data_IF_020659216503
#
_entry.id   IF_020659216503
#
_cell.length_a   1.000
_cell.length_b   1.000
_cell.length_c   1.000
_cell.angle_alpha   90.00
_cell.angle_beta   90.00
_cell.angle_gamma   90.00
#
_symmetry.space_group_name_H-M   'P 1'
#
loop_
_entity.id
_entity.type
_entity.pdbx_description
1 polymer ?
#
# COMPACT_ATOMS: atom_id res chain seq x y z
N UNK A 1 54.87 16.54 21.51
CA UNK A 1 54.14 16.19 23.12
C UNK A 1 54.07 17.98 22.99
N UNK A 2 52.76 17.99 22.98
CA UNK A 2 50.91 17.82 23.03
C UNK A 2 50.41 18.66 22.37
N UNK A 3 49.54 18.14 21.18
CA UNK A 3 48.34 19.41 20.95
C UNK A 3 47.22 18.97 21.28
N UNK A 4 46.86 19.61 21.67
CA UNK A 4 45.50 19.40 21.60
C UNK A 4 44.48 20.58 21.24
N UNK A 5 43.62 20.38 20.37
CA UNK A 5 42.62 20.63 19.69
C UNK A 5 41.49 20.68 20.54
N UNK A 6 40.89 21.60 20.78
CA UNK A 6 39.03 21.38 21.67
C UNK A 6 38.29 22.28 20.34
N UNK A 7 37.27 21.10 20.25
CA UNK A 7 36.00 20.49 19.69
C UNK A 7 34.89 21.09 20.04
N UNK A 8 34.33 22.34 19.38
CA UNK A 8 33.06 22.61 20.21
C UNK A 8 32.04 22.04 19.76
N UNK A 9 31.52 21.23 20.62
CA UNK A 9 29.67 20.73 20.21
C UNK A 9 28.83 22.05 20.01
N UNK A 10 27.99 22.43 19.08
CA UNK A 10 27.07 22.86 18.83
C UNK A 10 26.05 22.01 18.96
N UNK A 11 24.88 21.62 20.11
CA UNK A 11 24.04 20.94 20.07
C UNK A 11 22.43 21.85 19.55
N UNK A 12 22.20 22.27 18.96
CA UNK A 12 21.06 22.88 18.66
C UNK A 12 19.57 22.36 19.39
N UNK A 13 19.46 22.95 21.03
CA UNK A 13 18.10 23.30 20.81
C UNK A 13 17.02 23.89 20.27
N UNK A 14 16.09 22.87 20.19
CA UNK A 14 14.62 23.13 19.81
C UNK A 14 13.68 22.91 20.73
N UNK A 15 13.14 23.27 21.21
CA UNK A 15 11.98 23.02 21.84
C UNK A 15 10.36 23.05 20.84
N UNK A 16 9.74 21.77 21.00
CA UNK A 16 8.62 21.56 20.86
C UNK A 16 7.71 20.43 21.41
N UNK A 17 7.60 20.06 22.31
CA UNK A 17 6.39 18.95 22.85
C UNK A 17 5.33 19.71 22.43
N UNK A 18 4.74 19.01 21.31
CA UNK A 18 3.09 19.12 21.28
C UNK A 18 2.99 17.93 22.46
N UNK A 19 2.52 17.83 23.39
CA UNK A 19 1.25 17.54 24.29
C UNK A 19 0.33 17.49 23.68
N UNK A 20 -0.14 16.17 22.99
CA UNK A 20 -1.48 15.74 22.43
C UNK A 20 -1.82 15.45 23.86
N UNK A 21 -3.15 16.01 24.64
CA UNK A 21 -4.37 16.66 25.37
C UNK A 21 -5.21 15.67 24.82
N UNK A 22 -4.68 14.42 24.94
CA UNK A 22 -6.15 13.33 24.81
C UNK A 22 -7.21 12.95 26.09
N UNK A 23 -8.16 14.02 25.96
CA UNK A 23 -9.27 13.56 26.93
C UNK A 23 -9.82 12.28 27.15
N UNK A 24 -10.03 12.08 28.58
CA UNK A 24 -11.34 11.02 28.99
C UNK A 24 -11.32 9.41 28.10
N UNK A 25 -10.98 8.55 29.18
CA UNK A 25 -11.19 7.23 29.17
C UNK A 25 -12.62 7.34 29.89
N UNK A 26 -13.62 6.48 29.29
CA UNK A 26 -14.84 6.34 30.09
C UNK A 26 -14.37 4.79 30.97
N UNK A 27 -14.30 4.88 32.22
CA UNK A 27 -14.45 4.56 33.44
C UNK A 27 -15.50 3.37 32.77
N UNK A 28 -15.22 2.04 32.44
CA UNK A 28 -15.63 0.68 32.00
C UNK A 28 -16.02 0.10 33.79
N UNK A 29 -16.89 0.25 34.66
CA UNK A 29 -17.31 -0.60 35.41
C UNK A 29 -17.57 -1.75 35.99
N UNK A 30 -16.13 -2.50 36.08
CA UNK A 30 -16.01 -3.78 36.18
C UNK A 30 -16.49 -4.58 37.08
N UNK A 31 -17.89 -5.17 36.62
CA UNK A 31 -18.77 -5.96 37.25
C UNK A 31 -18.25 -7.10 38.20
N UNK A 32 -18.29 -6.67 39.60
CA UNK A 32 -18.04 -7.83 40.46
C UNK A 32 -18.76 -9.12 40.03
N UNK A 33 -17.72 -10.35 40.04
CA UNK A 33 -18.30 -11.94 40.70
C UNK A 33 -18.78 -12.26 41.79
N UNK A 34 -20.18 -12.59 41.59
CA UNK A 34 -20.60 -13.05 43.08
C UNK A 34 -19.84 -13.90 43.69
N UNK A 35 -19.83 -14.31 44.84
CA UNK A 35 -18.96 -15.45 45.75
C UNK A 35 -19.45 -16.96 45.56
N UNK A 36 -18.79 -17.65 45.15
CA UNK A 36 -19.38 -18.97 44.48
C UNK A 36 -19.99 -19.47 46.20
N UNK A 37 -20.69 -20.11 46.23
CA UNK A 37 -21.42 -20.66 47.42
C UNK A 37 -20.41 -22.27 47.50
N UNK A 38 -20.05 -22.33 49.01
CA UNK A 38 -19.51 -23.37 49.18
C UNK A 38 -20.14 -24.84 49.55
N UNK A 39 -19.47 -26.26 49.00
CA UNK A 39 -20.36 -27.26 48.90
C UNK A 39 -19.19 -28.35 48.05
N UNK A 40 -19.09 -29.22 49.21
CA UNK A 40 -18.50 -30.83 49.12
C UNK A 40 -16.84 -30.77 48.96
N UNK A 41 -16.37 -30.93 50.28
CA UNK A 41 -15.07 -32.04 50.54
C UNK A 41 -15.19 -33.51 49.59
N UNK A 42 -14.38 -33.75 49.02
CA UNK A 42 -13.94 -34.64 48.06
C UNK A 42 -12.82 -35.44 48.90
N UNK A 43 -12.67 -36.42 49.31
CA UNK A 43 -11.80 -37.07 50.58
C UNK A 43 -10.69 -37.32 49.24
N UNK A 44 -9.44 -37.05 49.91
CA UNK A 44 -8.06 -37.46 49.57
C UNK A 44 -7.62 -39.23 49.43
N UNK A 45 -8.03 -40.08 48.94
CA UNK A 45 -7.38 -41.51 48.99
C UNK A 45 -5.93 -41.17 47.77
N UNK A 46 -5.11 -41.52 48.91
CA UNK A 46 -3.98 -42.30 48.09
C UNK A 46 -3.58 -43.37 47.80
N UNK A 47 -3.96 -43.47 46.66
CA UNK A 47 -3.00 -45.07 46.13
C UNK A 47 -2.45 -44.98 45.11
N UNK A 48 -0.80 -45.08 45.05
CA UNK A 48 0.22 -45.89 44.33
C UNK A 48 0.18 -46.16 43.22
N UNK A 49 0.91 -45.65 42.46
CA UNK A 49 1.63 -46.76 41.61
C UNK A 49 1.29 -46.87 40.07
N UNK A 50 1.99 -46.05 38.97
CA UNK A 50 2.36 -47.29 37.76
C UNK A 50 1.63 -46.94 36.56
N UNK A 51 3.26 -46.48 35.81
CA UNK A 51 3.00 -46.89 34.11
C UNK A 51 2.77 -45.72 33.54
N UNK A 52 3.97 -45.42 32.74
CA UNK A 52 4.33 -44.27 31.31
C UNK A 52 3.59 -45.20 30.54
N UNK A 53 2.80 -45.21 28.80
CA UNK A 53 3.29 -44.84 27.96
C UNK A 53 3.48 -43.79 27.21
N UNK A 54 4.40 -44.06 26.51
CA UNK A 54 5.08 -42.48 25.37
C UNK A 54 3.87 -42.87 24.71
N UNK A 55 3.59 -41.83 23.80
CA UNK A 55 2.62 -41.38 22.66
C UNK A 55 3.70 -40.75 21.87
N UNK A 56 3.98 -41.45 20.45
CA UNK A 56 4.68 -41.18 19.70
C UNK A 56 3.35 -40.16 18.56
N UNK A 57 3.41 -38.85 18.36
CA UNK A 57 2.68 -38.27 17.11
C UNK A 57 3.57 -38.46 15.56
N UNK A 58 3.76 -39.35 14.94
CA UNK A 58 3.84 -39.01 13.46
C UNK A 58 3.00 -38.72 12.93
N UNK A 59 2.79 -37.26 12.20
CA UNK A 59 1.88 -36.88 11.12
C UNK A 59 2.31 -36.84 9.98
N UNK A 60 2.87 -37.94 9.41
CA UNK A 60 3.10 -37.87 8.26
C UNK A 60 2.09 -38.74 7.26
N UNK A 61 1.00 -38.91 6.67
CA UNK A 61 0.52 -39.17 5.86
C UNK A 61 -0.74 -37.99 5.13
N UNK A 62 -0.31 -37.81 3.82
CA UNK A 62 -0.74 -37.38 2.68
C UNK A 62 -2.14 -37.73 2.46
N UNK A 63 -3.36 -37.15 2.21
CA UNK A 63 -4.23 -37.39 1.82
C UNK A 63 -4.83 -37.02 0.15
N UNK A 64 -4.33 -38.32 -0.42
CA UNK A 64 -5.19 -38.17 -1.63
C UNK A 64 -5.82 -38.56 -2.18
N UNK A 65 -7.37 -38.07 -2.26
CA UNK A 65 -8.93 -38.51 -2.56
C UNK A 65 -8.90 -37.45 -3.48
N UNK A 66 -8.63 -37.50 -4.77
CA UNK A 66 -9.45 -38.59 -6.04
C UNK A 66 -10.76 -37.90 -5.82
N UNK A 67 -10.96 -37.25 -7.42
CA UNK A 67 -11.44 -36.57 -8.12
C UNK A 67 -12.73 -38.07 -8.58
N UNK A 68 -14.03 -37.43 -8.09
CA UNK A 68 -15.33 -38.11 -9.44
C UNK A 68 -16.15 -36.93 -9.75
N UNK A 69 -16.77 -36.98 -10.68
CA UNK A 69 -18.02 -36.19 -10.60
C UNK A 69 -19.13 -36.45 -10.55
N UNK A 70 -20.50 -35.41 -10.82
CA UNK A 70 -21.71 -36.45 -11.03
C UNK A 70 -22.43 -35.09 -11.32
N UNK A 71 -22.92 -34.37 -12.09
CA UNK A 71 -23.86 -32.97 -12.01
C UNK A 71 -25.28 -33.36 -11.45
N UNK A 72 -26.10 -32.42 -10.91
CA UNK A 72 -27.36 -31.85 -11.43
C UNK A 72 -28.14 -30.29 -11.57
N UNK A 73 -28.46 -30.14 -12.53
CA UNK A 73 -28.86 -28.58 -12.61
C UNK A 73 -30.47 -29.16 -12.93
N UNK A 74 -31.57 -28.59 -12.28
CA UNK A 74 -32.97 -28.02 -12.29
C UNK A 74 -33.26 -27.46 -11.00
N UNK A 75 -33.90 -26.56 -12.19
CA UNK A 75 -35.42 -25.70 -11.47
C UNK A 75 -35.66 -25.80 -10.27
N UNK A 76 -35.55 -24.68 -9.79
CA UNK A 76 -36.45 -23.93 -8.90
C UNK A 76 -36.89 -22.22 -9.64
N UNK A 77 -38.00 -22.10 -9.84
CA UNK A 77 -38.26 -20.84 -10.00
C UNK A 77 -39.03 -19.89 -9.02
N UNK A 78 -39.15 -18.62 -9.10
CA UNK A 78 -39.57 -17.55 -8.47
C UNK A 78 -39.32 -17.77 -6.81
N UNK A 79 -37.94 -17.53 -6.58
CA UNK A 79 -38.17 -16.60 -5.13
C UNK A 79 -37.07 -15.02 -5.57
N UNK A 80 -38.00 -14.17 -5.44
CA UNK A 80 -37.64 -12.81 -4.69
C UNK A 80 -36.74 -12.32 -3.81
N UNK A 81 -35.37 -12.25 -4.44
CA UNK A 81 -34.45 -12.28 -2.82
C UNK A 81 -34.42 -10.61 -2.67
N UNK A 82 -35.28 -10.13 -1.96
CA UNK A 82 -34.88 -9.29 -1.40
C UNK A 82 -33.75 -9.12 -0.40
N UNK A 83 -32.69 -8.17 -0.97
CA UNK A 83 -31.30 -7.80 -0.79
C UNK A 83 -31.46 -6.47 0.60
N UNK A 84 -31.38 -7.08 1.94
CA UNK A 84 -31.66 -5.84 2.90
C UNK A 84 -30.28 -5.07 3.27
N UNK A 85 -29.48 -4.25 1.71
CA UNK A 85 -29.09 -3.15 2.33
C UNK A 85 -29.21 -2.62 0.56
N UNK A 86 -29.45 -1.43 1.00
CA UNK A 86 -29.38 -0.06 0.09
C UNK A 86 -28.21 0.45 -0.23
N UNK A 87 -28.17 0.21 -1.65
CA UNK A 87 -27.47 1.13 -2.24
C UNK A 87 -26.90 2.17 -2.13
N UNK A 88 -26.52 2.89 -1.03
CA UNK A 88 -25.94 4.04 -1.10
C UNK A 88 -24.30 4.11 -1.77
N UNK A 89 -24.74 5.33 -2.83
CA UNK A 89 -23.22 6.11 -3.46
C UNK A 89 -22.21 5.09 -4.12
N UNK A 90 -22.23 4.45 -5.62
CA UNK A 90 -21.27 5.10 -6.44
C UNK A 90 -21.29 6.48 -6.54
N UNK A 91 -20.46 7.53 -6.05
CA UNK A 91 -20.32 8.79 -6.17
C UNK A 91 -18.98 8.24 -6.64
N UNK A 92 -18.42 8.75 -7.16
CA UNK A 92 -16.67 9.37 -7.47
C UNK A 92 -16.47 9.87 -6.77
N UNK A 93 -15.70 9.73 -5.39
CA UNK A 93 -14.95 11.14 -4.87
C UNK A 93 -14.16 11.89 -5.58
N UNK A 94 -14.88 13.16 -6.24
CA UNK A 94 -13.92 14.18 -6.84
C UNK A 94 -13.63 14.99 -4.98
N UNK A 95 -12.58 14.62 -4.63
CA UNK A 95 -11.82 15.71 -3.64
C UNK A 95 -10.18 16.07 -4.38
N UNK A 96 -10.02 16.66 -5.24
CA UNK A 96 -9.02 17.75 -5.28
C UNK A 96 -8.87 18.76 -4.81
N UNK A 97 -7.61 19.01 -3.77
CA UNK A 97 -7.19 19.94 -3.22
C UNK A 97 -6.30 20.51 -4.01
N UNK A 98 -6.48 21.62 -4.82
CA UNK A 98 -6.12 22.59 -5.49
C UNK A 98 -4.41 23.36 -5.22
N UNK A 99 -3.79 23.59 -6.07
CA UNK A 99 -2.12 24.22 -6.49
C UNK A 99 -1.36 24.59 -5.14
N UNK A 100 -0.08 24.39 -5.26
CA UNK A 100 0.28 25.28 -4.56
C UNK A 100 2.11 25.38 -5.57
N UNK A 101 2.58 26.46 -5.98
CA UNK A 101 3.66 26.31 -7.40
C UNK A 101 5.75 26.17 -6.85
N UNK A 102 6.50 25.92 -7.30
CA UNK A 102 7.40 26.56 -7.67
C UNK A 102 8.37 26.01 -6.66
N UNK A 103 9.62 25.00 -7.27
CA UNK A 103 10.72 25.17 -6.78
C UNK A 103 11.58 23.95 -7.58
N UNK A 104 12.75 24.07 -8.33
CA UNK A 104 13.88 23.49 -9.12
C UNK A 104 14.56 22.38 -8.26
N UNK A 105 14.84 20.92 -8.30
CA UNK A 105 16.32 20.91 -8.61
C UNK A 105 16.84 19.88 -8.74
N UNK A 106 17.67 19.32 -9.80
CA UNK A 106 18.40 18.70 -10.05
C UNK A 106 18.79 17.63 -8.96
N UNK A 107 18.66 16.13 -9.25
CA UNK A 107 20.06 15.56 -9.71
C UNK A 107 20.13 13.97 -9.48
N UNK A 108 20.49 13.38 -10.45
CA UNK A 108 20.26 11.66 -10.76
C UNK A 108 21.62 11.28 -10.34
N UNK A 109 22.02 10.64 -9.43
CA UNK A 109 23.04 9.54 -9.22
C UNK A 109 23.03 8.02 -9.23
N UNK A 110 24.23 7.53 -9.18
CA UNK A 110 24.08 6.22 -10.13
C UNK A 110 24.24 5.15 -9.65
N UNK A 111 24.06 4.16 -9.88
CA UNK A 111 23.88 2.60 -9.77
C UNK A 111 25.41 2.02 -9.81
N UNK A 112 25.91 1.87 -8.37
CA UNK A 112 27.12 0.48 -8.71
C UNK A 112 26.91 -0.80 -8.45
N UNK A 113 27.16 -1.57 -9.36
CA UNK A 113 26.99 -3.22 -8.61
C UNK A 113 28.50 -3.19 -10.07
N UNK A 114 29.28 -4.14 -8.88
CA UNK A 114 30.20 -4.88 -9.36
C UNK A 114 30.23 -6.51 -8.47
N UNK A 115 30.94 -7.27 -8.91
CA UNK A 115 31.06 -8.43 -8.78
C UNK A 115 30.82 -9.75 -9.19
N UNK A 116 30.68 -9.99 -10.64
CA UNK A 116 31.67 -10.84 -11.70
C UNK A 116 31.76 -12.75 -10.72
N UNK A 117 31.36 -12.99 -11.95
CA UNK A 117 31.74 -14.24 -13.62
C UNK A 117 31.98 -15.54 -12.68
N UNK A 118 32.02 -16.36 -14.19
CA UNK A 118 32.02 -16.79 -15.08
C UNK A 118 31.27 -18.03 -15.79
N UNK A 119 31.12 -17.94 -17.31
CA UNK A 119 32.01 -18.69 -17.95
C UNK A 119 31.31 -18.80 -19.18
N UNK A 120 32.30 -19.27 -20.44
CA UNK A 120 31.71 -19.70 -21.60
C UNK A 120 30.87 -19.40 -22.71
N UNK A 121 30.74 -19.37 -23.77
CA UNK A 121 32.06 -19.45 -25.10
C UNK A 121 31.43 -18.91 -26.42
N UNK A 122 32.51 -18.09 -26.95
CA UNK A 122 32.89 -18.09 -28.52
C UNK A 122 31.37 -18.35 -29.40
N UNK A 123 31.83 -17.33 -30.34
CA UNK A 123 31.57 -17.48 -32.10
C UNK A 123 30.64 -16.77 -32.60
N UNK A 124 30.63 -15.36 -33.38
CA UNK A 124 30.97 -15.77 -34.66
C UNK A 124 30.53 -14.17 -35.54
N UNK A 125 31.92 -13.58 -35.61
CA UNK A 125 31.66 -11.94 -36.16
C UNK A 125 32.05 -12.80 -37.97
N UNK A 126 30.35 -12.48 -38.72
CA UNK A 126 30.93 -12.34 -40.02
C UNK A 126 30.26 -10.73 -40.40
N UNK A 127 31.44 -10.28 -41.05
CA UNK A 127 30.46 -8.85 -41.74
C UNK A 127 29.96 -8.77 -43.01
N UNK A 128 29.07 -8.03 -43.26
CA UNK A 128 28.57 -7.31 -44.75
C UNK A 128 28.82 -6.28 -44.81
N UNK A 129 30.07 -5.83 -45.43
CA UNK A 129 30.22 -4.22 -45.66
C UNK A 129 29.61 -3.82 -47.38
N UNK A 130 29.51 -2.89 -47.17
CA UNK A 130 28.39 -1.61 -48.74
C UNK A 130 27.04 -1.40 -48.33
N UNK A 131 26.79 -0.27 -48.66
CA UNK A 131 27.11 0.88 -49.78
C UNK A 131 26.50 2.11 -48.96
N UNK A 132 26.95 3.49 -49.17
CA UNK A 132 25.81 4.71 -49.79
C UNK A 132 26.08 5.84 -48.67
N UNK A 133 27.05 6.32 -48.91
CA UNK A 133 27.12 7.77 -48.12
C UNK A 133 25.86 8.55 -48.90
N UNK A 134 25.28 9.86 -48.42
CA UNK A 134 26.22 11.05 -47.58
C UNK A 134 25.39 12.01 -46.49
N UNK A 135 25.91 12.45 -45.97
CA UNK A 135 25.58 14.29 -45.18
C UNK A 135 24.58 14.43 -46.42
N UNK A 136 23.24 15.42 -46.17
CA UNK A 136 22.78 17.09 -46.74
C UNK A 136 21.75 17.15 -45.04
N UNK A 137 22.46 18.16 -44.43
CA UNK A 137 22.27 19.39 -44.97
C UNK A 137 20.62 19.44 -43.82
N UNK A 138 20.11 20.77 -43.36
CA UNK A 138 19.17 21.42 -43.16
C UNK A 138 18.31 20.67 -41.69
N UNK A 139 18.92 21.13 -40.56
CA UNK A 139 17.66 21.11 -39.05
C UNK A 139 16.79 23.04 -39.66
N UNK A 140 16.24 22.81 -40.22
CA UNK A 140 14.90 23.96 -40.41
C UNK A 140 14.17 23.76 -39.29
N UNK A 141 15.12 24.86 -38.74
CA UNK A 141 14.06 25.71 -37.52
C UNK A 141 12.46 25.85 -38.42
N UNK A 142 11.91 25.38 -37.93
CA UNK A 142 10.70 25.97 -37.28
C UNK A 142 10.06 27.62 -37.30
N UNK A 143 10.76 28.29 -37.91
CA UNK A 143 10.40 29.53 -38.12
C UNK A 143 8.94 29.90 -37.64
N UNK A 144 8.23 30.55 -36.50
CA UNK A 144 7.08 30.42 -36.28
C UNK A 144 6.53 31.84 -36.94
N UNK A 145 6.02 31.01 -37.82
CA UNK A 145 5.62 32.27 -39.29
C UNK A 145 4.11 32.67 -38.03
N UNK A 146 4.17 33.77 -37.84
CA UNK A 146 2.87 35.12 -36.96
C UNK A 146 2.39 35.03 -38.81
N UNK A 147 1.22 34.28 -38.61
CA UNK A 147 -0.08 33.90 -39.03
C UNK A 147 -0.43 35.47 -38.75
N UNK A 148 -0.25 36.51 -39.39
CA UNK A 148 -1.07 37.58 -39.78
C UNK A 148 -2.20 37.23 -39.40
N UNK A 149 -3.22 37.55 -38.66
CA UNK A 149 -4.40 37.88 -38.53
C UNK A 149 -5.28 38.20 -39.19
N UNK A 150 -5.45 37.13 -40.20
CA UNK A 150 -6.50 37.50 -41.15
C UNK A 150 -7.83 37.99 -40.64
N UNK A 151 -8.56 39.41 -41.02
CA UNK A 151 -9.16 40.07 -40.41
C UNK A 151 -10.77 38.73 -40.97
N UNK A 152 -10.87 38.47 -40.40
CA UNK A 152 -12.10 37.64 -40.70
C UNK A 152 -13.35 38.75 -40.92
N UNK A 153 -13.10 38.60 -42.41
CA UNK A 153 -14.44 39.92 -42.66
C UNK A 153 -15.39 39.09 -42.73
N UNK A 154 -15.96 39.68 -41.71
CA UNK A 154 -17.49 38.95 -41.57
C UNK A 154 -18.29 40.23 -42.34
N UNK A 155 -18.83 39.32 -43.61
CA UNK A 155 -19.92 39.52 -44.55
C UNK A 155 -21.16 40.35 -43.71
N UNK A 156 -21.17 41.15 -43.53
CA UNK A 156 -21.98 42.11 -43.09
C UNK A 156 -22.73 42.56 -44.03
N UNK A 157 -24.04 42.26 -43.71
CA UNK A 157 -24.99 43.44 -44.80
C UNK A 157 -24.32 45.22 -44.21
N UNK A 158 -24.79 46.03 -45.26
CA UNK A 158 -24.51 47.67 -44.79
C UNK A 158 -25.23 48.29 -43.84
N UNK A 159 -25.85 47.47 -43.26
CA UNK A 159 -26.37 47.48 -41.55
C UNK A 159 -25.63 47.09 -40.63
N UNK A 160 -24.34 46.02 -41.35
CA UNK A 160 -23.47 45.75 -39.87
C UNK A 160 -23.81 44.26 -39.51
N UNK A 161 -24.86 43.54 -40.00
CA UNK A 161 -25.74 42.56 -39.63
C UNK A 161 -25.07 41.44 -39.98
N UNK A 162 -24.58 40.29 -39.25
CA UNK A 162 -24.14 38.83 -40.30
C UNK A 162 -24.93 38.46 -40.64
N UNK A 163 -24.99 38.03 -41.97
CA UNK A 163 -25.62 37.61 -43.01
C UNK A 163 -26.06 35.76 -42.35
N UNK A 164 -26.94 35.54 -41.71
CA UNK A 164 -27.47 34.19 -41.09
C UNK A 164 -27.74 33.51 -42.58
N UNK A 165 -26.53 32.82 -42.65
CA UNK A 165 -26.90 31.45 -44.11
C UNK A 165 -24.99 31.68 -44.84
N UNK A 166 -24.38 32.39 -44.57
CA UNK A 166 -23.13 32.17 -45.37
C UNK A 166 -22.27 31.65 -44.43
N UNK A 167 -21.78 30.57 -46.10
CA UNK A 167 -21.49 29.70 -46.22
C UNK A 167 -19.93 29.22 -45.36
N UNK A 168 -19.22 30.21 -45.39
CA UNK A 168 -17.84 30.63 -44.73
C UNK A 168 -17.85 31.04 -43.17
N UNK A 169 -19.37 31.23 -42.18
CA UNK A 169 -18.72 31.66 -40.83
C UNK A 169 -18.70 30.31 -40.24
N UNK A 170 -19.19 29.07 -40.53
CA UNK A 170 -19.04 27.98 -39.66
C UNK A 170 -17.72 27.32 -40.28
N UNK A 171 -17.08 27.80 -41.29
CA UNK A 171 -16.22 26.73 -42.42
C UNK A 171 -16.38 26.70 -43.20
N UNK A 172 -15.27 26.35 -44.12
CA UNK A 172 -15.74 25.47 -46.06
C UNK A 172 -16.56 24.32 -45.79
N UNK A 173 -17.83 24.28 -46.14
CA UNK A 173 -18.49 23.03 -46.04
C UNK A 173 -19.60 22.77 -45.16
N UNK A 174 -19.46 23.84 -44.66
CA UNK A 174 -20.51 23.32 -43.43
C UNK A 174 -21.78 24.28 -43.43
N UNK A 175 -22.45 23.73 -44.17
CA UNK A 175 -24.34 24.34 -44.42
C UNK A 175 -24.86 23.06 -43.75
N UNK A 176 -25.42 22.95 -42.81
CA UNK A 176 -25.75 21.78 -42.36
C UNK A 176 -27.03 21.62 -43.19
N UNK A 177 -27.75 20.46 -42.92
CA UNK A 177 -29.01 20.24 -43.73
C UNK A 177 -29.65 20.67 -43.80
N UNK A 178 -30.27 21.51 -42.87
CA UNK A 178 -31.39 22.96 -42.77
C UNK A 178 -31.11 24.40 -43.11
N UNK A 179 -29.59 24.52 -43.63
CA UNK A 179 -29.17 25.82 -44.39
C UNK A 179 -30.25 25.82 -45.25
N UNK A 180 -31.35 25.95 -45.59
CA UNK A 180 -32.10 26.01 -46.91
C UNK A 180 -31.42 28.12 -47.40
N UNK A 181 -30.84 27.84 -48.40
CA UNK A 181 -30.87 29.01 -48.89
C UNK A 181 -31.78 29.66 -49.43
N UNK A 182 -32.30 31.03 -48.91
CA UNK A 182 -33.27 31.40 -49.19
C UNK A 182 -32.82 31.73 -50.61
N UNK A 183 -33.93 31.90 -51.75
CA UNK A 183 -34.66 32.55 -53.02
C UNK A 183 -34.26 33.70 -53.22
N UNK A 184 -33.21 34.37 -53.29
CA UNK A 184 -33.14 35.80 -53.62
C UNK A 184 -33.86 36.64 -54.90
N UNK A 185 -34.80 36.83 -55.17
CA UNK A 185 -35.39 37.29 -56.32
C UNK A 185 -34.95 38.15 -57.13
N UNK A 186 -34.26 39.13 -56.27
CA UNK A 186 -32.98 40.49 -56.98
C UNK A 186 -32.17 39.78 -57.76
N UNK A 187 -31.49 38.52 -57.19
CA UNK A 187 -30.40 37.79 -57.82
C UNK A 187 -31.12 37.03 -59.35
N UNK A 188 -32.24 36.49 -59.55
CA UNK A 188 -32.73 36.01 -60.14
C UNK A 188 -33.46 36.89 -61.64
N UNK A 189 -33.59 38.24 -61.12
CA UNK A 189 -33.83 39.10 -62.19
C UNK A 189 -32.40 39.13 -62.90
N UNK A 190 -31.72 40.03 -61.96
CA UNK A 190 -30.32 40.29 -62.68
C UNK A 190 -29.76 39.05 -63.30
N UNK A 191 -29.66 38.08 -63.53
CA UNK A 191 -29.61 36.94 -63.94
C UNK A 191 -29.95 36.77 -65.12
N UNK A 192 -31.44 37.02 -65.12
CA UNK A 192 -32.27 36.97 -66.64
C UNK A 192 -31.86 37.94 -67.12
N UNK A 193 -31.62 39.36 -66.94
CA UNK A 193 -31.25 40.60 -67.18
C UNK A 193 -29.86 40.64 -68.26
N UNK A 194 -28.87 39.50 -67.33
CA UNK A 194 -27.62 39.45 -68.15
C UNK A 194 -27.75 38.13 -69.10
N UNK A 195 -28.49 37.55 -68.97
CA UNK A 195 -28.66 36.27 -70.10
C UNK A 195 -29.40 37.25 -71.02
N UNK A 196 -29.95 38.03 -71.28
CA UNK A 196 -30.42 38.94 -72.30
C UNK A 196 -29.32 39.53 -73.25
N UNK A 197 -28.58 40.05 -72.26
CA UNK A 197 -27.60 41.01 -72.85
C UNK A 197 -26.45 40.41 -73.29
N UNK A 198 -26.49 38.85 -73.24
CA UNK A 198 -25.18 38.45 -73.56
C UNK A 198 -25.01 37.84 -75.13
N UNK A 199 -24.61 37.95 -75.73
CA UNK A 199 -24.14 37.55 -77.15
C UNK A 199 -24.13 35.77 -77.34
N UNK A 200 -25.35 35.53 -78.21
CA UNK A 200 -25.21 34.02 -78.31
C UNK A 200 -23.60 32.79 -78.27
N UNK A 201 -22.77 33.34 -78.84
CA UNK A 201 -20.96 32.91 -78.84
C UNK A 201 -20.41 33.51 -77.49
N UNK A 202 -20.95 33.68 -76.40
CA UNK A 202 -20.58 34.32 -75.29
C UNK A 202 -21.22 33.23 -74.71
N UNK A 203 -22.69 32.94 -74.66
CA UNK A 203 -23.40 32.06 -74.44
C UNK A 203 -22.38 30.27 -74.42
N UNK A 204 -22.27 30.03 -75.39
CA UNK A 204 -21.75 28.58 -76.20
C UNK A 204 -20.72 28.79 -75.64
N UNK A 205 -19.86 29.65 -74.98
CA UNK A 205 -18.28 29.81 -74.31
C UNK A 205 -18.37 29.38 -72.88
N UNK A 206 -19.56 30.07 -72.08
CA UNK A 206 -20.03 29.89 -71.06
C UNK A 206 -20.36 28.70 -70.61
N UNK A 207 -21.17 27.97 -71.45
CA UNK A 207 -22.02 26.94 -70.88
C UNK A 207 -20.88 25.76 -71.60
N UNK A 208 -19.99 25.70 -72.39
CA UNK A 208 -19.00 24.88 -72.48
C UNK A 208 -17.53 25.31 -71.28
N UNK A 209 -17.53 26.36 -70.69
CA UNK A 209 -17.02 26.32 -69.08
C UNK A 209 -17.66 25.60 -68.15
N UNK A 210 -18.57 25.83 -68.13
CA UNK A 210 -19.63 25.12 -67.35
C UNK A 210 -20.16 23.57 -67.34
N UNK A 211 -20.04 23.08 -68.43
CA UNK A 211 -19.60 21.40 -68.86
C UNK A 211 -18.11 20.96 -68.28
N UNK A 212 -17.18 21.68 -68.56
CA UNK A 212 -15.83 21.72 -68.01
C UNK A 212 -15.68 21.64 -66.36
N UNK A 213 -16.41 22.64 -65.81
CA UNK A 213 -16.42 22.44 -64.08
C UNK A 213 -17.26 21.12 -63.61
N UNK A 214 -18.36 21.37 -64.32
CA UNK A 214 -19.38 20.24 -64.05
C UNK A 214 -18.43 18.42 -64.20
N UNK A 215 -17.56 18.41 -65.39
CA UNK A 215 -17.02 17.06 -65.23
C UNK A 215 -15.93 17.03 -64.04
N UNK A 216 -15.22 18.62 -63.75
CA UNK A 216 -14.05 18.13 -62.83
C UNK A 216 -14.70 18.56 -61.48
N UNK A 217 -15.94 19.06 -61.23
CA UNK A 217 -16.63 18.41 -59.57
C UNK A 217 -16.97 17.13 -59.18
N UNK A 218 -17.52 16.44 -60.84
CA UNK A 218 -17.83 15.23 -60.51
C UNK A 218 -16.19 14.39 -60.27
N UNK A 219 -15.22 14.33 -60.87
CA UNK A 219 -14.17 13.69 -60.39
C UNK A 219 -13.47 14.09 -59.18
N UNK A 220 -13.84 14.73 -58.62
CA UNK A 220 -13.33 15.56 -57.65
C UNK A 220 -13.92 14.59 -56.39
N UNK A 221 -15.87 14.61 -56.49
CA UNK A 221 -16.42 13.88 -55.39
C UNK A 221 -15.95 12.39 -55.72
N UNK A 222 -15.65 11.86 -56.79
CA UNK A 222 -15.37 10.56 -57.02
C UNK A 222 -14.00 10.03 -56.40
N UNK A 223 -13.47 11.13 -56.24
CA UNK A 223 -12.00 11.21 -55.61
C UNK A 223 -11.90 10.92 -54.32
N UNK A 224 -12.84 12.08 -53.85
CA UNK A 224 -13.09 12.27 -52.02
C UNK A 224 -14.07 11.13 -51.55
N UNK A 225 -14.91 10.52 -52.18
CA UNK A 225 -15.73 9.24 -52.02
C UNK A 225 -14.82 8.02 -52.12
N UNK A 226 -13.81 8.04 -52.61
CA UNK A 226 -12.57 6.87 -52.87
C UNK A 226 -11.73 7.03 -51.60
N UNK A 227 -11.53 8.11 -51.29
CA UNK A 227 -10.53 8.63 -50.18
C UNK A 227 -11.36 8.82 -48.83
N UNK A 228 -12.59 8.85 -49.05
CA UNK A 228 -13.44 8.70 -47.29
C UNK A 228 -13.43 7.32 -47.40
N UNK A 229 -13.69 6.28 -48.27
CA UNK A 229 -14.00 4.94 -48.21
C UNK A 229 -12.62 4.11 -47.52
N UNK A 230 -11.92 4.66 -47.77
CA UNK A 230 -9.92 4.42 -47.55
C UNK A 230 -9.61 4.59 -45.89
N UNK A 231 -10.33 5.78 -45.56
CA UNK A 231 -10.44 6.55 -44.61
C UNK A 231 -11.28 5.72 -43.31
N UNK A 232 -12.13 5.38 -43.86
CA UNK A 232 -13.42 4.35 -43.14
C UNK A 232 -12.81 3.76 -42.88
N UNK A 233 -12.02 2.30 -44.04
CA UNK A 233 -11.33 1.18 -43.81
C UNK A 233 -10.09 1.29 -42.58
N UNK A 234 -9.21 2.42 -42.91
CA UNK A 234 -8.94 2.57 -41.83
C UNK A 234 -8.44 2.88 -40.50
N UNK A 235 -9.89 3.47 -40.15
CA UNK A 235 -10.60 3.72 -39.00
C UNK A 235 -11.38 2.09 -38.60
N UNK A 236 -11.86 1.64 -39.48
CA UNK A 236 -12.29 0.03 -38.82
C UNK A 236 -10.93 -1.04 -37.91
N UNK A 237 -9.86 -1.05 -39.12
CA UNK A 237 -8.93 -1.94 -38.66
C UNK A 237 -8.12 -0.99 -37.40
N UNK A 238 -8.34 -0.04 -37.25
CA UNK A 238 -7.58 0.52 -36.29
C UNK A 238 -8.42 0.18 -34.98
N UNK A 239 -9.64 0.47 -35.02
CA UNK A 239 -10.57 -0.08 -33.72
C UNK A 239 -10.54 -1.55 -33.70
N UNK A 240 -9.93 -2.54 -34.49
CA UNK A 240 -9.99 -3.62 -34.34
C UNK A 240 -8.66 -4.55 -33.68
N UNK A 241 -7.91 -3.55 -33.90
CA UNK A 241 -6.00 -3.27 -33.42
C UNK A 241 -6.27 -3.29 -31.86
N UNK A 242 -7.40 -2.17 -31.59
CA UNK A 242 -7.40 -1.75 -30.05
C UNK A 242 -8.45 -2.90 -29.64
N UNK A 243 -9.04 -2.99 -29.69
CA UNK A 243 -9.95 -4.46 -29.68
C UNK A 243 -8.99 -5.28 -29.14
N UNK A 244 -7.65 -5.84 -29.65
CA UNK A 244 -6.87 -6.69 -29.66
C UNK A 244 -6.19 -6.39 -28.44
N UNK A 245 -5.78 -5.52 -28.56
CA UNK A 245 -4.85 -4.70 -27.48
C UNK A 245 -5.44 -4.93 -26.21
N UNK A 246 -6.77 -4.25 -25.96
CA UNK A 246 -7.74 -4.17 -24.74
C UNK A 246 -7.51 -5.94 -24.39
N UNK A 247 -7.97 -6.52 -25.51
CA UNK A 247 -7.95 -8.36 -24.89
C UNK A 247 -6.78 -8.95 -24.36
N UNK A 248 -5.93 -8.45 -24.97
CA UNK A 248 -4.38 -8.56 -24.43
C UNK A 248 -4.06 -8.47 -23.19
N UNK A 249 -4.37 -7.23 -22.97
CA UNK A 249 -4.21 -6.28 -21.75
C UNK A 249 -4.73 -7.10 -20.72
N UNK A 250 -6.11 -6.93 -20.95
CA UNK A 250 -6.91 -7.74 -19.61
C UNK A 250 -6.43 -9.24 -19.06
N UNK A 251 -6.14 -9.68 -20.24
CA UNK A 251 -5.42 -11.52 -19.86
C UNK A 251 -4.19 -10.98 -19.03
N UNK A 252 -3.35 -9.94 -19.77
CA UNK A 252 -1.97 -9.66 -18.89
C UNK A 252 -2.31 -9.41 -17.30
N UNK A 253 -2.95 -8.53 -17.03
CA UNK A 253 -3.63 -7.96 -15.93
C UNK A 253 -3.93 -9.07 -14.77
N UNK A 254 -4.90 -10.06 -15.26
CA UNK A 254 -5.27 -11.08 -14.77
C UNK A 254 -4.31 -12.10 -14.25
N UNK A 255 -3.43 -12.30 -15.17
CA UNK A 255 -2.23 -13.58 -14.68
C UNK A 255 -1.38 -12.43 -13.73
N UNK A 256 -1.50 -10.90 -14.05
CA UNK A 256 -0.36 -10.34 -12.99
C UNK A 256 -0.80 -10.21 -11.68
N UNK A 257 -2.17 -9.92 -11.85
CA UNK A 257 -3.46 -9.69 -9.95
C UNK A 257 -3.37 -11.86 -9.78
N UNK A 258 -3.56 -12.88 -10.40
CA UNK A 258 -3.11 -14.01 -10.17
C UNK A 258 -1.79 -14.36 -9.35
N UNK A 259 -0.76 -14.11 -9.66
CA UNK A 259 0.61 -14.01 -9.47
C UNK A 259 0.56 -13.13 -8.04
N UNK A 260 0.61 -11.68 -7.65
CA UNK A 260 0.00 -10.88 -6.86
C UNK A 260 -0.31 -11.69 -5.62
N UNK A 261 -1.65 -12.50 -5.69
CA UNK A 261 -2.44 -13.20 -4.47
C UNK A 261 -1.70 -14.37 -4.47
N UNK A 262 -0.77 -15.29 -5.05
CA UNK A 262 0.19 -16.27 -4.45
C UNK A 262 1.05 -16.00 -4.01
N UNK A 263 1.72 -14.67 -3.93
CA UNK A 263 3.00 -14.17 -3.33
C UNK A 263 2.18 -13.39 -2.07
N UNK A 264 1.11 -12.77 -2.08
CA UNK A 264 0.62 -12.43 -0.70
C UNK A 264 0.42 -13.54 0.21
N UNK A 265 -0.21 -14.67 -0.59
CA UNK A 265 -0.51 -15.75 0.70
C UNK A 265 0.52 -16.11 0.86
N UNK A 266 1.95 -16.17 0.38
CA UNK A 266 2.58 -17.30 0.43
C UNK A 266 3.95 -15.92 1.65
N UNK A 267 3.41 -14.88 1.46
CA UNK A 267 4.30 -13.65 2.87
C UNK A 267 2.73 -13.85 4.15
N UNK A 268 1.74 -14.09 3.64
CA UNK A 268 0.87 -14.39 5.45
C UNK A 268 1.18 -15.56 5.66
N UNK A 269 1.61 -17.25 5.06
CA UNK A 269 2.28 -17.78 5.83
C UNK A 269 3.17 -17.59 6.57
N UNK A 270 3.89 -16.84 5.78
CA UNK A 270 6.03 -16.98 6.25
C UNK A 270 5.76 -15.97 7.48
N UNK A 271 4.53 -14.83 7.57
CA UNK A 271 4.40 -14.13 8.75
C UNK A 271 3.56 -14.53 10.08
N UNK A 272 2.60 -15.38 9.63
CA UNK A 272 2.82 -16.11 10.90
C UNK A 272 3.11 -16.84 11.64
N UNK A 273 4.30 -18.07 10.74
CA UNK A 273 5.36 -18.55 11.37
C UNK A 273 6.26 -17.49 12.11
N UNK A 274 6.51 -16.50 11.59
CA UNK A 274 7.65 -15.35 12.58
C UNK A 274 7.13 -15.25 13.62
N UNK A 275 5.46 -14.58 13.84
CA UNK A 275 4.84 -14.42 14.97
C UNK A 275 5.03 -15.71 15.58
N UNK A 276 4.54 -16.68 15.40
CA UNK A 276 4.72 -17.63 16.11
C UNK A 276 5.85 -17.98 16.59
N UNK A 277 7.13 -17.71 16.09
CA UNK A 277 8.38 -18.27 16.47
C UNK A 277 8.71 -16.76 17.30
N UNK A 278 8.29 -15.57 17.56
CA UNK A 278 8.43 -14.71 18.40
C UNK A 278 7.65 -14.92 19.36
N UNK A 279 6.45 -15.32 19.45
CA UNK A 279 5.65 -15.33 20.87
C UNK A 279 6.49 -17.02 21.69
N UNK A 280 6.91 -18.10 20.85
CA UNK A 280 7.83 -18.69 21.44
C UNK A 280 9.05 -18.48 22.30
N UNK A 281 9.56 -17.69 21.35
CA UNK A 281 10.99 -16.75 22.18
C UNK A 281 10.91 -16.07 23.49
N UNK A 282 9.49 -15.00 23.31
CA UNK A 282 9.10 -14.68 24.75
C UNK A 282 8.72 -15.12 25.60
N UNK A 283 7.55 -16.32 25.33
CA UNK A 283 7.45 -17.68 26.61
C UNK A 283 8.97 -18.01 26.95
N UNK A 284 9.85 -18.07 26.44
CA UNK A 284 10.73 -18.94 27.02
C UNK A 284 11.66 -17.67 27.64
N UNK A 285 11.75 -16.50 27.27
CA UNK A 285 12.41 -15.62 27.93
C UNK A 285 11.78 -15.48 29.67
N UNK A 286 10.61 -15.09 29.17
CA UNK A 286 9.59 -14.99 30.51
C UNK A 286 10.10 -16.40 31.50
N UNK A 287 10.52 -17.49 31.13
CA UNK A 287 10.58 -19.00 31.82
C UNK A 287 11.83 -18.72 32.63
N UNK A 288 12.81 -18.27 31.43
CA UNK A 288 14.28 -17.87 32.05
C UNK A 288 14.05 -17.33 33.45
N UNK A 289 13.53 -15.76 33.10
CA UNK A 289 13.20 -14.65 34.10
C UNK A 289 12.97 -14.93 35.31
N UNK A 290 11.47 -15.96 35.35
CA UNK A 290 10.90 -16.83 36.34
C UNK A 290 11.87 -17.94 37.34
N UNK A 291 12.49 -18.50 36.57
CA UNK A 291 13.58 -19.35 37.08
C UNK A 291 15.21 -18.63 37.90
N UNK A 292 15.57 -17.46 37.25
CA UNK A 292 16.29 -16.40 37.84
C UNK A 292 16.24 -16.23 39.12
N UNK A 293 14.57 -15.31 38.76
CA UNK A 293 13.94 -14.80 39.89
C UNK A 293 14.14 -15.83 41.34
N UNK A 294 13.30 -17.14 41.25
CA UNK A 294 13.21 -18.36 42.27
C UNK A 294 14.44 -18.46 42.56
N UNK A 295 15.62 -18.62 41.82
CA UNK A 295 16.87 -19.21 42.28
C UNK A 295 17.75 -18.13 43.10
N UNK A 296 17.03 -16.64 42.86
CA UNK A 296 17.78 -15.58 43.72
C UNK A 296 16.93 -15.74 44.75
N UNK A 297 15.60 -16.19 45.13
CA UNK A 297 14.73 -16.03 46.21
C UNK A 297 16.08 -17.11 47.17
N UNK A 298 15.81 -18.65 46.73
CA UNK A 298 16.68 -19.45 47.57
C UNK A 298 17.78 -18.98 47.64
N UNK A 299 18.67 -18.54 47.25
CA UNK A 299 19.94 -17.95 47.43
C UNK A 299 19.96 -17.18 48.80
N UNK A 300 18.97 -16.11 48.50
CA UNK A 300 18.29 -15.14 49.86
C UNK A 300 17.77 -15.66 50.75
N UNK A 301 17.32 -16.58 50.62
CA UNK A 301 16.83 -17.52 51.71
C UNK A 301 18.05 -18.44 52.43
N UNK A 302 18.87 -19.09 51.87
CA UNK A 302 19.68 -19.86 52.42
C UNK A 302 20.56 -18.84 53.13
N UNK A 303 20.79 -17.97 52.90
CA UNK A 303 21.53 -16.78 53.44
C UNK A 303 21.21 -16.21 54.93
N UNK A 304 19.54 -15.87 54.75
CA UNK A 304 19.10 -15.69 56.03
C UNK A 304 19.13 -16.87 57.20
N UNK A 305 19.16 -17.86 56.34
CA UNK A 305 19.20 -19.32 57.66
C UNK A 305 20.62 -19.56 57.97
N UNK A 306 21.59 -19.35 57.18
CA UNK A 306 22.71 -19.15 58.33
C UNK A 306 23.33 -17.96 59.13
N UNK A 307 22.67 -16.56 58.45
CA UNK A 307 22.01 -15.82 59.37
C UNK A 307 21.62 -15.78 61.12
N UNK A 308 20.50 -16.45 60.54
CA UNK A 308 19.61 -16.88 61.94
C UNK A 308 20.16 -18.16 62.80
N UNK A 309 21.24 -19.31 62.53
CA UNK A 309 21.76 -20.23 62.79
C UNK A 309 23.16 -19.56 63.54
N UNK A 310 23.93 -18.71 62.89
CA UNK A 310 25.06 -17.76 63.16
C UNK A 310 24.75 -17.22 64.32
N UNK A 311 23.20 -16.02 64.66
CA UNK A 311 22.78 -15.66 65.93
C UNK A 311 22.29 -16.35 66.81
N UNK A 312 21.71 -17.74 66.40
CA UNK A 312 21.15 -18.89 67.56
C UNK A 312 22.80 -19.42 68.18
N UNK A 313 23.66 -19.70 67.59
CA UNK A 313 24.69 -20.22 68.24
C UNK A 313 25.46 -18.91 69.04
N UNK A 314 25.36 -17.88 68.69
CA UNK A 314 25.79 -16.48 70.14
C UNK A 314 25.09 -16.36 70.84
N UNK A 315 23.53 -16.81 70.97
CA UNK A 315 22.64 -16.87 71.81
C UNK A 315 23.28 -18.09 72.57
N UNK A 316 23.34 -19.13 72.48
CA UNK A 316 23.37 -20.34 73.18
C UNK A 316 24.89 -20.09 74.19
N UNK A 317 25.79 -19.68 73.38
CA UNK A 317 27.31 -19.14 73.63
C UNK A 317 27.02 -18.21 75.16
N UNK A 318 25.93 -17.35 74.80
CA UNK A 318 25.85 -16.05 75.61
C UNK A 318 25.39 -16.59 76.97
N UNK A 319 24.21 -17.69 76.48
CA UNK A 319 23.34 -18.97 77.57
C UNK A 319 24.45 -19.60 78.38
N UNK A 320 25.70 -19.87 77.54
CA UNK A 320 26.28 -20.89 78.49
C UNK A 320 27.67 -20.20 79.43
N UNK A 321 27.99 -19.00 78.81
CA UNK A 321 28.78 -17.71 79.74
C UNK A 321 27.76 -17.52 80.55
N UNK A 322 26.68 -17.30 80.72
CA UNK A 322 25.69 -16.74 82.14
C UNK A 322 25.53 -17.86 83.11
N UNK A 323 25.10 -19.53 82.73
CA UNK A 323 25.05 -20.53 83.56
C UNK A 323 26.45 -20.16 84.40
N UNK A 324 27.82 -20.48 83.40
CA UNK A 324 28.76 -20.80 84.13
C UNK A 324 29.32 -19.78 85.15
N UNK A 325 28.05 -18.37 85.44
CA UNK A 325 28.77 -17.51 86.09
C UNK A 325 27.91 -17.64 87.05
N UNK A 326 26.33 -17.91 86.84
CA UNK A 326 25.40 -18.63 88.00
C UNK A 326 26.12 -19.45 89.00
N UNK A 327 26.60 -20.90 88.50
CA UNK A 327 26.86 -22.07 88.74
C UNK A 327 28.52 -21.32 90.05
N UNK A 328 28.92 -20.51 89.76
CA UNK A 328 30.40 -20.01 90.31
C UNK A 328 29.85 -18.98 91.36
N UNK A 329 28.64 -18.05 91.24
CA UNK A 329 28.23 -17.43 91.95
C UNK A 329 27.05 -18.28 93.36
N UNK A 330 26.71 -19.33 92.87
CA UNK A 330 25.98 -20.28 93.62
C UNK A 330 26.88 -21.10 94.16
N UNK A 331 27.97 -21.37 94.00
CA UNK A 331 29.16 -22.22 94.94
C UNK A 331 29.66 -21.37 95.78
N UNK A 332 29.77 -19.89 95.40
CA UNK A 332 30.08 -18.66 96.32
C UNK A 332 29.32 -18.50 97.44
N UNK A 333 27.79 -18.70 96.74
CA UNK A 333 26.80 -18.22 98.14
C UNK A 333 26.46 -19.58 99.11
N UNK A 334 26.73 -20.64 98.54
CA UNK A 334 26.44 -22.08 99.21
C UNK A 334 27.93 -22.72 100.14
N UNK A 335 29.18 -21.96 99.54
CA UNK A 335 30.40 -21.91 100.76
C UNK A 335 30.04 -20.90 102.18
N UNK A 336 29.91 -19.91 101.22
CA UNK A 336 29.56 -18.84 102.38
C UNK A 336 28.53 -19.89 103.83
N UNK A 337 27.32 -20.16 103.39
CA UNK A 337 26.44 -20.83 103.88
C UNK A 337 26.64 -21.72 105.26
N UNK A 338 27.73 -22.81 104.39
CA UNK A 338 28.03 -23.76 104.90
C UNK A 338 29.51 -23.07 106.16
N UNK A 339 29.74 -22.14 105.95
CA UNK A 339 30.70 -21.48 106.83
C UNK A 339 29.88 -20.91 107.89
N UNK A 340 29.17 -20.29 107.80
CA UNK A 340 28.78 -20.27 108.86
C UNK A 340 27.59 -20.75 109.48
N UNK A 341 27.58 -21.97 109.55
CA UNK A 341 27.05 -22.65 110.23
C UNK A 341 28.08 -23.54 111.47
N UNK A 342 29.14 -23.02 111.19
CA UNK A 342 30.14 -23.53 112.74
C UNK A 342 30.65 -22.59 113.65
N UNK A 343 29.57 -21.37 113.78
CA UNK A 343 29.77 -20.04 114.90
C UNK A 343 28.50 -20.85 115.78
N UNK A 344 27.42 -21.61 115.65
CA UNK A 344 26.48 -21.53 116.65
C UNK A 344 26.51 -22.97 117.29
N UNK A 345 27.98 -23.32 117.93
CA UNK A 345 27.59 -24.31 119.45
C UNK A 345 28.52 -23.94 120.48
N UNK A 346 28.05 -22.60 121.23
CA UNK A 346 28.64 -22.39 122.30
C UNK A 346 27.75 -22.38 122.82
N UNK A 347 26.66 -22.94 123.05
CA UNK A 347 26.14 -23.44 124.57
C UNK A 347 26.95 -23.94 125.39
N UNK A 348 27.57 -23.88 125.92
CA UNK A 348 27.97 -23.76 128.19
C UNK A 348 29.35 -23.27 128.43
#
# INVERSE_FOLDING_TARGET
>A
MTSASIVQNNTPSSEKSIYFDASSEPSMQIAQPAPATQGSQVQYDSQMAATAPAVSYDYAHGSKYLDYLGPNAQNNEDGIIQHPHDSQGWLPATDLPDEHPIGNSTQIGPTIARGASPTSSSSSARAARGNGSPTNAGRIQATSLDRSGSRRSTFTNKEGRTVVGSTFINGAGTTGPYAVAQEDGSLHARTASAEEALTPKQKLKIEKAAAKDSRRLSKVIKQEAKIEKQALTVAIDELANLQKFQKAAVKQEGRAQASHAKVLLSFKKTEAVYLAAKTQYEAALGKLNAEEEALATIRNNAREVTEKMQEKSQEIDGLRTMLNVDERESEVKLAQLKGLRKSGSIWR
#
